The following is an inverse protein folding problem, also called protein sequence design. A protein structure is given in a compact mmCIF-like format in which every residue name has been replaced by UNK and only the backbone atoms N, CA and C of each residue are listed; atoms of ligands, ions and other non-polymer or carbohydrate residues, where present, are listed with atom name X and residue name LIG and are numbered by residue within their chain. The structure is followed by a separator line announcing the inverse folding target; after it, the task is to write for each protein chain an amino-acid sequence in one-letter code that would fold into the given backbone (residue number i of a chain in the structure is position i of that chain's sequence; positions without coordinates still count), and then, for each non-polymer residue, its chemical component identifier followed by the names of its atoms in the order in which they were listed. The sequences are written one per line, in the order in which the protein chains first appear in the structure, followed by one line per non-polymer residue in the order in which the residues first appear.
data_IF_216838300633
#
_entry.id   IF_216838300633
#
_cell.length_a   1.000
_cell.length_b   1.000
_cell.length_c   1.000
_cell.angle_alpha   90.00
_cell.angle_beta   90.00
_cell.angle_gamma   90.00
#
_symmetry.space_group_name_H-M   'P 1'
#
loop_
_entity.id
_entity.type
_entity.pdbx_description
1 polymer ?
#
# COMPACT_ATOMS: atom_id res chain seq x y z
N UNK A 1 9.46 6.25 22.57
CA UNK A 1 8.61 4.97 23.42
C UNK A 1 9.87 3.63 23.51
N UNK A 2 9.77 3.73 24.99
CA UNK A 2 10.80 2.30 25.64
C UNK A 2 10.59 0.99 25.13
N UNK A 3 11.57 0.11 25.09
CA UNK A 3 11.32 -1.31 24.27
C UNK A 3 10.76 -2.06 25.49
N UNK A 4 10.67 -1.57 26.36
CA UNK A 4 9.30 -2.19 27.80
C UNK A 4 7.98 -2.21 27.20
N UNK A 5 7.90 -0.78 26.56
CA UNK A 5 6.29 -0.65 26.52
C UNK A 5 5.63 -1.38 24.84
N UNK A 6 6.35 -1.58 24.24
CA UNK A 6 5.94 -2.92 23.30
C UNK A 6 5.55 -4.19 23.50
N UNK A 7 6.96 -4.65 24.95
CA UNK A 7 6.52 -5.84 25.07
C UNK A 7 4.83 -6.12 25.92
N UNK A 8 4.08 -5.16 25.82
CA UNK A 8 3.03 -4.91 26.51
C UNK A 8 2.03 -5.61 25.48
N UNK A 9 2.13 -5.71 24.14
CA UNK A 9 1.55 -5.59 23.13
C UNK A 9 1.95 -7.26 22.08
N UNK A 10 3.15 -7.43 22.43
CA UNK A 10 3.76 -8.41 21.03
C UNK A 10 2.86 -9.49 21.13
N UNK A 11 1.99 -10.47 22.09
CA UNK A 11 1.39 -11.42 22.03
C UNK A 11 -0.05 -10.84 21.03
N UNK A 12 -0.29 -9.72 21.73
CA UNK A 12 -1.60 -9.67 20.63
C UNK A 12 -1.10 -9.31 19.56
N UNK A 13 -0.38 -8.76 18.95
CA UNK A 13 0.21 -8.10 18.00
C UNK A 13 0.51 -9.38 16.68
N UNK A 14 0.86 -10.65 17.52
CA UNK A 14 1.63 -11.65 16.85
C UNK A 14 0.14 -12.27 16.67
N UNK A 15 -0.79 -12.61 17.44
CA UNK A 15 -1.47 -13.29 17.18
C UNK A 15 -2.94 -12.74 16.19
N UNK A 16 -3.22 -11.17 16.08
CA UNK A 16 -3.77 -10.28 15.36
C UNK A 16 -3.33 -10.10 13.91
N UNK A 17 -1.54 -10.24 13.98
CA UNK A 17 -1.39 -9.90 12.40
C UNK A 17 -0.86 -11.41 11.82
N UNK A 18 -1.23 -12.80 12.41
CA UNK A 18 -0.43 -13.74 11.98
C UNK A 18 -1.21 -13.98 10.51
N UNK A 19 -0.24 -14.20 9.58
CA UNK A 19 -0.18 -14.35 7.69
C UNK A 19 -0.51 -12.90 7.47
N UNK A 20 -0.47 -11.81 8.41
CA UNK A 20 -0.57 -10.55 7.36
C UNK A 20 0.21 -9.71 6.50
N UNK A 21 -0.08 -9.03 5.92
CA UNK A 21 0.88 -8.33 4.86
C UNK A 21 1.65 -7.96 5.62
N UNK A 22 1.56 -6.73 6.51
CA UNK A 22 2.49 -5.63 6.61
C UNK A 22 3.55 -6.29 7.80
N UNK A 23 2.94 -7.04 8.67
CA UNK A 23 3.79 -7.88 9.70
C UNK A 23 5.11 -9.06 8.73
N UNK A 24 4.64 -9.29 7.43
CA UNK A 24 5.87 -9.96 6.38
C UNK A 24 6.53 -8.84 6.03
N UNK A 25 5.86 -7.28 5.72
CA UNK A 25 7.40 -6.73 5.33
C UNK A 25 7.72 -6.02 5.80
N UNK A 26 6.86 -5.26 7.28
CA UNK A 26 7.74 -4.47 7.78
C UNK A 26 8.32 -5.07 9.46
N UNK A 27 7.97 -6.70 9.54
CA UNK A 27 8.24 -7.42 10.47
C UNK A 27 7.52 -6.78 11.61
N UNK A 28 7.12 -7.97 12.90
CA UNK A 28 6.89 -8.16 14.48
C UNK A 28 6.98 -6.77 14.79
N UNK A 29 8.24 -5.92 15.15
CA UNK A 29 8.70 -5.21 15.84
C UNK A 29 7.74 -3.72 15.22
N UNK A 30 8.26 -3.90 14.03
CA UNK A 30 7.43 -2.04 13.50
C UNK A 30 6.18 -2.36 13.34
N UNK A 31 5.08 -3.52 13.22
CA UNK A 31 3.73 -3.68 13.94
C UNK A 31 3.34 -3.37 15.14
N UNK A 32 3.92 -3.84 15.91
CA UNK A 32 3.95 -3.47 17.31
C UNK A 32 4.15 -1.98 17.69
N UNK A 33 4.89 -0.91 17.02
CA UNK A 33 5.06 0.32 17.06
C UNK A 33 3.47 1.05 16.35
N UNK A 34 3.58 0.31 15.77
CA UNK A 34 2.60 0.77 14.45
C UNK A 34 0.85 1.18 15.58
N UNK A 35 0.49 -0.40 15.87
CA UNK A 35 -0.32 -0.72 16.87
C UNK A 35 -0.45 0.02 18.16
N UNK A 36 0.91 0.48 18.57
CA UNK A 36 0.67 0.99 19.92
C UNK A 36 0.62 2.67 19.74
N UNK A 37 1.54 2.94 18.89
CA UNK A 37 0.69 4.80 18.06
C UNK A 37 -0.67 4.56 18.02
N UNK A 38 -1.09 3.94 17.31
CA UNK A 38 -2.95 3.56 16.69
C UNK A 38 -3.68 4.35 18.49
N UNK A 39 -3.13 3.25 19.35
CA UNK A 39 -3.92 2.70 20.47
C UNK A 39 -4.13 4.02 21.13
N UNK A 40 -2.78 4.24 21.26
CA UNK A 40 -2.15 5.91 22.34
C UNK A 40 -2.81 6.99 21.23
N UNK A 41 -2.48 7.18 20.23
CA UNK A 41 -2.82 8.82 19.35
C UNK A 41 -4.64 8.70 19.18
N UNK A 42 -4.73 7.74 18.67
CA UNK A 42 -6.50 7.47 17.83
C UNK A 42 -7.67 7.13 19.03
N UNK A 43 -6.86 6.09 19.55
CA UNK A 43 -8.16 5.20 20.79
C UNK A 43 -7.69 5.82 22.49
N UNK A 44 -7.25 7.26 22.68
CA UNK A 44 -6.34 7.61 23.75
C UNK A 44 -6.25 6.69 25.00
N UNK A 45 -5.66 5.21 24.17
CA UNK A 45 -5.33 4.30 25.07
C UNK A 45 -4.00 4.96 26.24
N UNK A 46 -4.36 4.64 27.65
CA UNK A 46 -3.42 5.04 28.54
C UNK A 46 -2.00 4.05 28.77
N UNK A 47 -0.85 4.25 28.10
CA UNK A 47 0.13 3.36 28.51
C UNK A 47 0.63 3.40 29.81
N UNK A 48 0.80 3.91 30.41
CA UNK A 48 0.80 4.15 32.39
C UNK A 48 0.06 3.66 32.92
N UNK A 49 -1.59 3.09 32.06
CA UNK A 49 -2.07 1.71 33.00
C UNK A 49 -1.24 0.82 33.62
N UNK A 50 -2.01 -0.03 34.34
CA UNK A 50 -1.36 -1.53 34.65
C UNK A 50 -1.32 -1.84 33.20
N UNK A 51 -0.36 -2.98 32.82
CA UNK A 51 -0.18 -3.37 31.42
C UNK A 51 -1.15 -4.65 31.38
N UNK A 52 -2.13 -4.95 32.30
CA UNK A 52 -3.00 -5.92 31.47
C UNK A 52 -4.16 -5.09 31.10
N UNK A 53 -4.75 -3.83 32.05
CA UNK A 53 -5.66 -2.79 31.65
C UNK A 53 -5.02 -2.02 29.98
N UNK A 54 -3.94 -2.13 29.90
CA UNK A 54 -3.50 -1.49 28.50
C UNK A 54 -3.45 -2.39 27.89
N UNK A 55 -3.34 -3.80 27.32
CA UNK A 55 -2.89 -5.15 26.64
C UNK A 55 -4.48 -5.41 26.23
N UNK A 56 -5.52 -5.29 27.63
CA UNK A 56 -7.17 -5.66 27.23
C UNK A 56 -7.39 -4.20 26.42
N UNK A 57 -7.36 -3.10 26.55
CA UNK A 57 -7.92 -2.08 25.57
C UNK A 57 -7.22 -2.18 24.36
N UNK A 58 -6.44 -2.76 23.74
CA UNK A 58 -5.54 -2.91 22.61
C UNK A 58 -6.16 -3.99 22.03
N UNK A 59 -6.97 -5.00 22.78
CA UNK A 59 -7.31 -6.12 22.34
C UNK A 59 -8.63 -5.85 21.66
N UNK A 60 -9.36 -5.19 23.01
CA UNK A 60 -11.09 -4.71 22.62
C UNK A 60 -10.95 -3.83 21.63
N UNK A 61 -9.83 -2.80 20.86
CA UNK A 61 -9.90 -2.38 19.56
C UNK A 61 -9.80 -3.30 18.55
N UNK A 62 -9.56 -4.47 18.57
CA UNK A 62 -9.87 -5.32 17.29
C UNK A 62 -11.28 -5.38 17.46
N UNK A 63 -12.02 -5.33 18.13
CA UNK A 63 -13.16 -6.70 18.49
C UNK A 63 -14.42 -5.90 18.29
N UNK A 64 -15.06 -6.63 17.16
CA UNK A 64 -16.69 -5.85 17.54
C UNK A 64 -17.45 -6.68 18.25
N UNK A 65 -17.96 -6.47 19.73
CA UNK A 65 -18.31 -7.34 21.06
C UNK A 65 -17.30 -8.51 20.59
N UNK A 66 -17.09 -9.62 20.60
CA UNK A 66 -16.70 -10.53 20.45
C UNK A 66 -15.94 -11.08 19.04
N UNK A 67 -16.59 -10.26 18.09
CA UNK A 67 -15.79 -11.24 16.81
C UNK A 67 -15.18 -9.97 15.87
N UNK A 68 -14.12 -10.67 15.56
CA UNK A 68 -13.33 -9.97 14.56
C UNK A 68 -14.24 -8.82 13.72
N UNK A 69 -14.43 -7.52 13.48
CA UNK A 69 -14.94 -6.54 12.52
C UNK A 69 -14.79 -7.14 11.33
N UNK A 70 -16.06 -7.24 10.45
CA UNK A 70 -16.39 -6.95 8.96
C UNK A 70 -16.49 -6.00 8.36
N UNK A 71 -14.99 -5.95 7.37
CA UNK A 71 -15.03 -4.62 6.38
C UNK A 71 -15.57 -5.20 5.20
N UNK A 72 -16.75 -4.87 4.54
CA UNK A 72 -16.90 -5.19 3.04
C UNK A 72 -16.47 -5.39 2.30
N UNK A 73 -15.40 -3.79 2.01
CA UNK A 73 -14.46 -3.67 0.86
C UNK A 73 -13.13 -4.19 0.94
N UNK A 74 -12.81 -4.68 2.08
CA UNK A 74 -11.52 -5.04 2.30
C UNK A 74 -11.54 -6.30 3.36
N UNK A 75 -11.38 -7.72 2.13
CA UNK A 75 -11.66 -8.92 2.85
C UNK A 75 -10.18 -8.98 3.46
N UNK A 76 -10.08 -9.98 4.54
CA UNK A 76 -9.00 -10.31 5.76
C UNK A 76 -8.81 -9.31 6.56
N UNK A 77 -9.17 -8.27 6.33
CA UNK A 77 -9.04 -6.79 7.12
C UNK A 77 -8.18 -7.13 8.69
N UNK A 78 -7.32 -6.76 9.10
CA UNK A 78 -6.85 -6.59 10.31
C UNK A 78 -7.12 -5.28 10.51
N UNK A 79 -8.66 -5.21 10.95
CA UNK A 79 -9.51 -3.69 11.92
C UNK A 79 -8.81 -3.38 13.25
N UNK A 80 -8.84 -2.24 13.10
CA UNK A 80 -8.97 -1.75 14.61
C UNK A 80 -9.03 -0.48 14.70
N UNK A 81 -10.08 -0.55 16.08
CA UNK A 81 -11.12 0.87 16.40
C UNK A 81 -11.03 2.61 16.32
N UNK A 82 -11.43 3.11 15.07
CA UNK A 82 -11.51 4.32 15.42
C UNK A 82 -11.87 5.17 16.20
N UNK A 83 -12.40 4.78 16.99
CA UNK A 83 -13.08 5.84 18.05
C UNK A 83 -14.52 5.74 17.36
N UNK A 84 -15.56 6.12 18.42
CA UNK A 84 -16.99 7.04 18.02
C UNK A 84 -16.36 7.73 16.68
N UNK A 85 -17.81 7.78 15.76
CA UNK A 85 -17.76 9.11 14.90
C UNK A 85 -17.93 10.64 15.17
N UNK A 86 -16.91 10.66 15.48
CA UNK A 86 -16.84 12.75 15.92
C UNK A 86 -18.06 13.18 14.96
N UNK A 87 -18.66 14.07 15.05
CA UNK A 87 -19.82 14.64 14.23
C UNK A 87 -19.35 15.45 13.21
N UNK A 88 -17.95 15.36 12.73
CA UNK A 88 -17.50 15.60 11.33
C UNK A 88 -16.98 14.61 10.38
N UNK A 89 -16.73 14.90 9.28
CA UNK A 89 -16.35 13.06 8.47
C UNK A 89 -15.36 12.75 9.12
N UNK A 90 -16.00 11.16 8.82
CA UNK A 90 -14.53 9.75 9.30
C UNK A 90 -13.36 10.24 8.76
N UNK A 91 -12.68 10.13 9.95
CA UNK A 91 -11.35 10.04 9.56
C UNK A 91 -10.89 9.72 8.35
N UNK A 92 -9.69 10.04 6.73
CA UNK A 92 -8.97 9.50 6.57
C UNK A 92 -8.54 8.28 6.66
N UNK A 93 -9.34 7.11 4.96
CA UNK A 93 -8.59 6.02 5.73
C UNK A 93 -8.79 5.19 6.83
N UNK A 94 -10.34 5.23 7.52
CA UNK A 94 -10.91 4.99 8.47
C UNK A 94 -12.36 3.90 7.27
N UNK A 95 -12.64 2.71 7.76
CA UNK A 95 -13.95 1.86 7.08
C UNK A 95 -14.93 1.52 7.85
N UNK A 96 -16.20 1.22 7.36
CA UNK A 96 -17.46 1.14 7.48
C UNK A 96 -17.15 -0.57 8.22
N UNK A 97 -17.59 -0.91 9.09
CA UNK A 97 -17.75 -2.30 9.11
C UNK A 97 -19.40 -2.38 9.16
N UNK A 98 -19.80 -3.93 9.44
CA UNK A 98 -21.29 -4.55 8.65
C UNK A 98 -22.41 -3.80 9.65
N UNK A 99 -21.34 -3.12 11.18
CA UNK A 99 -22.49 -2.22 12.38
C UNK A 99 -22.18 -0.96 11.68
N UNK A 100 -21.62 -0.31 11.05
CA UNK A 100 -21.66 1.05 10.54
C UNK A 100 -20.69 1.40 11.83
N UNK A 101 -19.63 0.81 12.82
CA UNK A 101 -18.50 1.10 13.53
C UNK A 101 -17.54 1.39 12.96
N UNK A 102 -16.63 2.27 12.74
CA UNK A 102 -15.63 2.75 12.06
C UNK A 102 -14.01 2.33 12.67
N UNK A 103 -13.42 1.84 11.40
CA UNK A 103 -12.33 0.82 11.92
C UNK A 103 -10.52 1.43 11.19
N UNK A 104 -9.51 1.75 11.49
CA UNK A 104 -8.34 1.79 10.73
C UNK A 104 -7.88 0.24 10.07
N UNK A 105 -7.15 0.25 9.38
CA UNK A 105 -7.17 -1.07 8.41
C UNK A 105 -5.75 -1.24 8.70
N UNK A 106 -5.02 -1.70 10.01
CA UNK A 106 -3.48 -2.08 10.33
C UNK A 106 -2.65 -2.56 9.76
N UNK A 107 -3.87 -3.83 9.11
CA UNK A 107 -3.17 -4.90 8.12
C UNK A 107 -4.32 -5.64 7.32
N UNK A 108 -3.89 -6.48 6.83
CA UNK A 108 -4.36 -7.37 5.68
C UNK A 108 -4.27 -8.79 5.51
N UNK A 109 -4.65 -10.05 5.67
CA UNK A 109 -4.17 -11.40 5.94
C UNK A 109 -4.35 -11.51 4.21
N UNK A 110 -3.14 -12.37 4.01
CA UNK A 110 -3.56 -13.04 2.57
C UNK A 110 -2.93 -14.57 2.58
N UNK A 111 -3.75 -15.57 1.94
CA UNK A 111 -3.57 -16.74 1.46
C UNK A 111 -2.43 -17.63 1.08
N UNK A 112 -1.97 -16.36 0.70
CA UNK A 112 -0.24 -16.08 -0.09
C UNK A 112 0.70 -14.94 0.36
N UNK A 113 1.80 -15.15 0.80
CA UNK A 113 2.54 -13.88 1.25
C UNK A 113 3.55 -14.31 0.59
N UNK A 114 3.50 -15.64 -0.44
CA UNK A 114 4.69 -15.85 -1.31
C UNK A 114 4.79 -15.02 -2.40
N UNK A 115 3.62 -14.39 -2.86
CA UNK A 115 3.13 -13.23 -3.46
C UNK A 115 3.71 -11.83 -3.25
N UNK A 116 3.50 -11.55 -2.03
CA UNK A 116 4.24 -10.19 -1.63
C UNK A 116 5.28 -10.02 -1.91
N UNK A 117 6.04 -9.11 -2.33
CA UNK A 117 7.15 -8.80 -2.55
C UNK A 117 8.17 -8.50 -1.22
N UNK A 118 8.80 -8.74 -0.88
CA UNK A 118 9.82 -8.67 0.32
C UNK A 118 10.56 -7.42 0.64
N UNK A 119 10.12 -6.07 0.24
CA UNK A 119 10.93 -4.70 0.03
C UNK A 119 11.75 -4.63 1.38
N UNK A 120 13.24 -4.51 1.14
CA UNK A 120 13.76 -4.09 2.41
C UNK A 120 13.18 -2.92 3.37
N UNK A 121 12.99 -3.55 4.62
CA UNK A 121 12.92 -2.44 5.36
C UNK A 121 13.58 -1.09 4.84
N UNK A 122 13.35 0.00 4.96
CA UNK A 122 14.22 1.22 5.27
C UNK A 122 14.37 1.60 6.16
N UNK A 123 15.60 1.09 6.85
CA UNK A 123 15.74 1.54 8.28
C UNK A 123 16.37 3.02 8.07
N UNK A 124 15.90 4.41 8.59
CA UNK A 124 16.30 5.48 8.74
C UNK A 124 16.64 5.50 10.29
N UNK A 125 17.96 6.26 10.00
CA UNK A 125 18.90 6.58 11.12
C UNK A 125 19.36 5.19 11.90
N UNK A 126 19.61 4.29 11.01
CA UNK A 126 20.51 3.11 11.64
C UNK A 126 22.03 3.31 12.35
N UNK A 127 22.02 4.58 12.06
CA UNK A 127 23.89 5.33 12.41
C UNK A 127 23.56 6.11 13.04
N UNK A 128 22.74 6.71 13.54
CA UNK A 128 22.65 8.06 14.35
C UNK A 128 22.04 7.14 15.90
N UNK A 129 21.99 7.94 17.08
CA UNK A 129 22.06 7.11 18.56
C UNK A 129 20.06 6.32 18.72
N UNK A 130 19.95 5.92 19.59
CA UNK A 130 18.85 5.60 19.77
C UNK A 130 17.91 6.34 19.84
N UNK A 131 17.93 7.09 20.43
CA UNK A 131 17.12 8.35 21.09
C UNK A 131 16.65 9.12 19.78
N UNK A 132 17.40 9.39 18.67
CA UNK A 132 16.76 10.26 17.82
C UNK A 132 16.24 9.53 16.74
N UNK A 133 16.77 8.46 16.52
CA UNK A 133 15.72 7.49 15.92
C UNK A 133 14.39 7.38 16.29
N UNK A 134 14.09 6.96 17.56
CA UNK A 134 13.23 6.97 18.00
C UNK A 134 12.14 7.51 18.07
N UNK A 135 12.77 8.96 18.64
CA UNK A 135 12.27 10.68 18.35
C UNK A 135 11.13 10.47 16.53
N UNK A 136 11.85 10.44 15.86
CA UNK A 136 11.47 10.43 14.27
C UNK A 136 10.65 9.55 14.33
N UNK A 137 10.56 8.27 14.27
CA UNK A 137 10.06 7.21 14.56
C UNK A 137 8.46 7.60 15.24
N UNK A 138 8.64 8.16 16.66
CA UNK A 138 7.26 8.80 16.76
C UNK A 138 6.80 9.52 15.93
N UNK A 139 7.13 10.60 15.27
CA UNK A 139 6.37 11.35 14.25
C UNK A 139 5.83 11.17 12.96
N UNK A 140 5.97 9.51 12.35
CA UNK A 140 5.95 8.92 11.06
C UNK A 140 3.94 8.95 11.46
N UNK A 141 3.11 8.93 10.64
CA UNK A 141 2.05 8.40 10.43
C UNK A 141 1.81 6.86 10.67
N UNK A 142 1.17 6.23 11.49
CA UNK A 142 1.44 5.01 12.02
C UNK A 142 0.71 3.90 10.97
N UNK A 143 -0.56 4.65 10.51
CA UNK A 143 -1.41 3.79 9.26
C UNK A 143 -1.09 3.88 8.19
N UNK A 144 -1.41 2.75 7.74
CA UNK A 144 -1.21 2.22 6.30
C UNK A 144 -2.19 3.19 5.26
N UNK A 145 -1.98 3.22 4.14
CA UNK A 145 -2.59 4.30 3.24
C UNK A 145 -2.65 2.72 2.02
N UNK A 146 -4.02 2.29 2.65
CA UNK A 146 -4.72 1.34 1.85
C UNK A 146 -5.17 1.92 0.72
N UNK A 147 -4.91 0.75 -0.48
CA UNK A 147 -5.32 1.50 -1.98
C UNK A 147 -6.29 0.51 -2.62
N UNK A 148 -7.51 1.14 -2.24
CA UNK A 148 -8.63 0.49 -2.10
C UNK A 148 -9.71 1.32 -3.67
N UNK A 149 -10.13 0.52 -4.66
CA UNK A 149 -10.64 0.84 -5.50
C UNK A 149 -12.34 1.04 -5.01
N UNK A 150 -12.90 2.26 -5.21
CA UNK A 150 -14.30 2.77 -5.46
C UNK A 150 -15.13 1.64 -5.80
N UNK A 151 -15.10 1.17 -6.63
CA UNK A 151 -16.23 0.57 -7.49
C UNK A 151 -16.59 -1.10 -7.42
N UNK A 152 -14.90 -1.57 -7.32
CA UNK A 152 -15.43 -3.05 -7.27
C UNK A 152 -14.56 -3.77 -5.85
N UNK A 153 -14.48 -2.57 -4.84
CA UNK A 153 -13.97 -3.05 -4.01
C UNK A 153 -12.34 -3.77 -4.20
N UNK A 154 -12.13 -4.70 -2.87
CA UNK A 154 -10.91 -5.40 -3.09
C UNK A 154 -9.72 -4.88 -2.75
N UNK A 155 -8.59 -5.06 -3.11
CA UNK A 155 -7.10 -4.43 -2.26
C UNK A 155 -5.97 -3.95 -4.00
N UNK A 156 -5.26 -3.39 -3.36
CA UNK A 156 -4.48 -2.46 -4.27
C UNK A 156 -5.18 -2.32 -6.20
N UNK A 157 -4.48 -1.83 -6.76
CA UNK A 157 -4.40 -1.29 -8.22
C UNK A 157 -2.93 -2.07 -8.89
N UNK A 158 -3.56 -2.32 -10.52
CA UNK A 158 -2.38 -2.93 -11.01
C UNK A 158 -1.54 -1.38 -11.81
N UNK A 159 -0.35 -1.81 -11.68
CA UNK A 159 1.11 -0.16 -11.17
C UNK A 159 0.73 -0.18 -13.02
N UNK A 160 0.55 -1.02 -14.00
CA UNK A 160 0.49 -0.97 -15.62
C UNK A 160 -0.26 0.44 -16.15
N UNK A 161 0.32 0.83 -17.05
CA UNK A 161 -0.66 2.14 -17.93
C UNK A 161 -1.99 1.82 -18.04
N UNK A 162 -2.67 1.55 -17.29
CA UNK A 162 -4.26 1.70 -17.68
C UNK A 162 -5.27 2.64 -16.96
N UNK A 163 -6.39 2.91 -17.67
CA UNK A 163 -7.05 3.87 -16.78
C UNK A 163 -7.00 3.79 -15.38
N UNK A 164 -6.91 4.33 -14.37
CA UNK A 164 -6.55 5.09 -12.89
C UNK A 164 -8.39 4.84 -12.47
N UNK A 165 -8.54 3.37 -11.94
CA UNK A 165 -9.65 3.19 -11.43
C UNK A 165 -9.87 4.71 -10.27
N UNK A 166 -10.92 4.82 -9.66
CA UNK A 166 -11.14 5.96 -8.66
C UNK A 166 -11.09 5.47 -7.69
N UNK A 167 -10.25 5.58 -6.87
CA UNK A 167 -10.39 4.94 -5.42
C UNK A 167 -10.95 5.71 -3.96
N UNK A 168 -11.52 4.76 -2.73
CA UNK A 168 -12.32 5.26 -2.41
C UNK A 168 -11.86 6.92 -1.57
N UNK A 169 -10.64 6.96 -1.35
CA UNK A 169 -9.88 8.05 -0.58
C UNK A 169 -9.24 9.04 -1.64
N UNK A 170 -9.18 8.83 -2.90
CA UNK A 170 -8.86 9.26 -4.05
C UNK A 170 -9.11 10.80 -3.51
N UNK A 171 -9.30 11.18 -2.95
CA UNK A 171 -10.00 12.95 -3.30
C UNK A 171 -9.28 13.62 -1.59
N UNK A 172 -8.78 12.62 -0.49
CA UNK A 172 -8.15 12.55 -0.13
C UNK A 172 -7.14 13.13 0.45
N UNK A 173 -7.05 14.13 0.94
CA UNK A 173 -5.62 14.98 1.26
C UNK A 173 -4.55 14.25 2.07
N UNK A 174 -3.35 14.07 1.51
CA UNK A 174 -2.52 13.02 1.48
C UNK A 174 -1.73 14.01 2.64
N UNK A 175 -2.11 13.48 4.00
CA UNK A 175 -1.18 15.05 4.90
C UNK A 175 -0.22 14.47 5.90
N UNK A 176 0.21 14.61 6.59
CA UNK A 176 1.21 14.37 8.03
C UNK A 176 0.17 14.01 8.82
N UNK A 177 0.52 13.07 9.92
CA UNK A 177 0.15 13.10 11.18
C UNK A 177 -0.89 14.07 11.98
N UNK A 178 -0.27 15.09 11.81
CA UNK A 178 -0.57 16.31 12.46
C UNK A 178 -1.65 17.35 11.55
N UNK A 179 -2.00 16.47 10.81
CA UNK A 179 -3.28 17.27 9.78
C UNK A 179 -2.47 18.45 8.38
N UNK A 180 -1.03 18.81 8.90
CA UNK A 180 -0.36 19.74 7.63
C UNK A 180 -0.20 19.00 6.70
N UNK A 181 -0.18 19.60 5.29
CA UNK A 181 -0.03 19.59 3.78
C UNK A 181 1.63 19.28 3.15
N UNK A 182 1.62 17.83 2.95
CA UNK A 182 3.21 17.09 2.31
C UNK A 182 3.04 17.89 0.87
N UNK A 183 4.13 19.04 1.10
CA UNK A 183 5.01 19.53 -0.14
C UNK A 183 5.32 18.43 -1.05
N UNK A 184 6.55 17.47 -0.58
CA UNK A 184 7.10 16.70 -0.96
C UNK A 184 7.06 15.42 -0.40
N UNK A 185 7.52 14.47 -1.01
CA UNK A 185 7.98 12.62 -0.51
C UNK A 185 8.83 12.16 -1.01
N UNK A 186 9.54 11.18 -0.70
CA UNK A 186 10.39 10.17 -1.47
C UNK A 186 9.94 9.23 -1.27
N UNK A 187 9.59 8.60 -2.45
CA UNK A 187 9.59 6.94 -2.60
C UNK A 187 10.94 6.36 -2.17
N UNK A 188 10.98 5.18 -1.04
CA UNK A 188 11.67 4.63 -1.37
C UNK A 188 11.69 2.93 -1.19
N UNK A 189 12.36 2.38 -1.82
CA UNK A 189 12.35 0.55 -1.29
C UNK A 189 13.17 -0.27 -1.57
N UNK A 190 13.49 -1.11 -1.43
CA UNK A 190 14.81 -1.89 -1.42
C UNK A 190 13.97 -3.34 -2.56
N UNK A 191 14.42 -3.54 -3.83
CA UNK A 191 13.44 -4.73 -4.29
C UNK A 191 14.48 -5.50 -4.23
N UNK A 192 14.42 -7.03 -3.93
CA UNK A 192 15.60 -8.07 -3.53
C UNK A 192 16.31 -8.61 -4.76
N UNK A 193 17.42 -8.41 -4.41
CA UNK A 193 18.76 -8.20 -5.54
C UNK A 193 18.74 -7.26 -5.66
N UNK A 194 18.54 -6.41 -5.81
CA UNK A 194 18.72 -4.96 -6.20
C UNK A 194 19.19 -4.13 -5.47
N UNK A 195 19.81 -2.56 -6.29
CA UNK A 195 19.88 -1.73 -5.22
C UNK A 195 18.96 -0.88 -4.62
N UNK A 196 19.26 -0.29 -3.45
CA UNK A 196 18.01 0.54 -2.87
C UNK A 196 17.60 1.83 -4.19
N UNK A 197 16.42 1.84 -4.30
CA UNK A 197 15.41 2.84 -4.88
C UNK A 197 14.93 4.29 -4.92
N UNK A 198 15.14 5.05 -4.85
CA UNK A 198 14.62 6.43 -4.83
C UNK A 198 14.42 7.23 -5.42
N UNK A 199 12.99 7.80 -5.18
CA UNK A 199 12.49 8.98 -5.48
C UNK A 199 11.88 10.10 -5.59
N UNK A 200 12.29 10.98 -5.64
CA UNK A 200 11.31 12.20 -5.16
C UNK A 200 10.25 12.59 -5.67
N UNK A 201 8.90 13.01 -5.22
CA UNK A 201 7.54 12.87 -5.89
C UNK A 201 6.73 14.83 -5.20
N UNK A 202 6.37 15.59 -5.49
CA UNK A 202 6.07 16.68 -5.14
C UNK A 202 4.76 16.38 -5.04
N UNK A 203 3.94 16.61 -4.34
CA UNK A 203 2.87 15.94 -3.62
C UNK A 203 1.67 17.37 -4.21
N UNK A 204 1.97 18.63 -3.36
CA UNK A 204 1.53 19.91 -3.78
C UNK A 204 2.03 20.32 -5.28
N UNK A 205 1.01 20.74 -5.70
CA UNK A 205 1.04 21.42 -7.34
C UNK A 205 0.48 23.02 -7.12
N UNK A 206 0.01 23.17 -8.87
CA UNK A 206 -1.33 23.93 -9.00
C UNK A 206 -2.25 23.27 -9.87
N UNK A 207 -2.35 21.95 -9.68
CA UNK A 207 -3.36 21.03 -10.80
C UNK A 207 -4.28 20.77 -9.51
N UNK A 208 -5.40 20.58 -9.56
CA UNK A 208 -6.81 20.32 -9.12
C UNK A 208 -6.89 19.52 -8.04
N UNK A 209 -5.91 18.25 -7.88
CA UNK A 209 -5.77 17.13 -7.76
C UNK A 209 -4.74 17.45 -6.95
N UNK A 210 -4.23 19.06 -6.31
CA UNK A 210 -2.64 18.96 -5.54
C UNK A 210 -3.23 18.18 -4.12
N UNK A 211 -2.13 17.86 -3.66
CA UNK A 211 -1.83 16.97 -2.23
C UNK A 211 -2.86 15.80 -2.33
N UNK A 212 -3.97 15.53 -3.53
CA UNK A 212 -4.82 14.27 -2.82
C UNK A 212 -3.95 12.88 -2.75
N UNK A 213 -4.78 12.01 -2.46
CA UNK A 213 -3.85 10.80 -2.51
C UNK A 213 -4.27 9.99 -3.81
N UNK A 214 -5.31 10.13 -4.49
CA UNK A 214 -4.96 9.68 -6.16
C UNK A 214 -3.93 10.25 -6.72
N UNK A 215 -3.56 11.03 -6.42
CA UNK A 215 -2.02 11.75 -7.21
C UNK A 215 -0.73 10.88 -6.81
N UNK A 216 -0.53 10.82 -5.53
CA UNK A 216 -0.15 10.09 -4.96
C UNK A 216 0.28 8.07 -5.44
N UNK A 217 -0.88 7.96 -5.31
CA UNK A 217 -0.97 6.58 -5.80
C UNK A 217 -0.47 6.16 -7.06
N UNK A 218 -0.70 7.23 -8.18
CA UNK A 218 -0.29 7.46 -9.29
C UNK A 218 1.31 7.87 -9.48
N UNK A 219 1.84 8.86 -8.84
CA UNK A 219 3.44 9.12 -8.35
C UNK A 219 3.99 7.81 -8.47
N UNK A 220 3.51 7.04 -7.12
CA UNK A 220 4.15 5.78 -6.99
C UNK A 220 3.90 4.67 -7.51
N UNK A 221 2.74 4.44 -8.67
CA UNK A 221 2.68 3.59 -9.29
C UNK A 221 3.99 4.13 -10.78
N UNK A 222 3.90 5.39 -10.94
CA UNK A 222 5.23 5.48 -12.12
C UNK A 222 6.68 5.44 -11.38
N UNK A 223 6.90 5.79 -10.57
CA UNK A 223 7.84 5.31 -9.24
C UNK A 223 8.42 3.97 -9.83
N UNK A 224 7.51 2.68 -9.85
CA UNK A 224 7.23 1.04 -9.54
C UNK A 224 8.00 1.20 -11.02
N UNK A 225 7.15 1.59 -11.64
CA UNK A 225 7.45 1.33 -13.20
C UNK A 225 8.40 1.59 -14.03
N UNK A 226 9.26 3.39 -13.75
CA UNK A 226 10.72 3.33 -13.60
C UNK A 226 11.43 2.27 -12.94
N UNK A 227 11.54 1.91 -12.26
CA UNK A 227 11.95 0.91 -11.58
C UNK A 227 12.36 -0.26 -12.38
N UNK A 228 11.24 -1.10 -12.38
CA UNK A 228 10.99 -2.38 -13.71
C UNK A 228 11.89 -2.45 -14.52
N UNK A 229 11.38 -0.75 -15.60
CA UNK A 229 11.98 -0.56 -16.96
C UNK A 229 13.61 0.04 -16.73
N UNK A 230 14.48 0.28 -15.82
CA UNK A 230 15.59 0.65 -15.73
C UNK A 230 16.13 -0.53 -15.53
N UNK A 231 15.51 -1.56 -14.58
CA UNK A 231 16.41 -2.73 -14.34
C UNK A 231 15.68 -4.39 -15.03
N UNK A 232 14.77 -3.96 -16.29
CA UNK A 232 14.53 -4.90 -16.92
C UNK A 232 15.64 -6.06 -17.77
N UNK A 233 17.10 -5.67 -17.74
CA UNK A 233 17.83 -6.38 -18.10
C UNK A 233 18.81 -6.12 -17.40
N UNK A 234 18.75 -5.60 -15.95
CA UNK A 234 19.97 -5.85 -15.37
C UNK A 234 19.65 -7.39 -14.74
N UNK A 235 21.33 -7.80 -14.20
CA UNK A 235 21.11 -9.21 -13.56
C UNK A 235 20.77 -8.78 -12.14
N UNK A 236 20.39 -10.06 -10.78
CA UNK A 236 19.93 -9.89 -9.86
C UNK A 236 20.24 -11.10 -9.36
N UNK A 237 20.80 -10.66 -7.92
CA UNK A 237 21.28 -11.76 -7.10
C UNK A 237 19.68 -12.65 -6.68
N UNK A 238 18.56 -12.22 -6.87
CA UNK A 238 17.25 -12.67 -6.64
C UNK A 238 16.44 -13.22 -7.32
N UNK A 239 16.83 -14.33 -8.68
CA UNK A 239 16.06 -14.78 -9.48
C UNK A 239 14.65 -15.00 -9.34
N UNK A 240 13.92 -15.23 -8.72
CA UNK A 240 12.68 -15.14 -7.92
C UNK A 240 12.00 -13.85 -7.96
N UNK A 241 12.60 -13.11 -7.89
CA UNK A 241 12.58 -11.15 -8.13
C UNK A 241 12.41 -10.93 -9.17
N UNK A 242 13.26 -11.63 -10.31
CA UNK A 242 14.05 -10.85 -11.32
C UNK A 242 12.54 -10.20 -12.21
N UNK A 243 12.97 -8.40 -12.28
CA UNK A 243 12.13 -7.80 -12.92
C UNK A 243 12.34 -7.86 -14.30
N UNK A 244 11.28 -7.81 -15.11
CA UNK A 244 12.01 -7.68 -16.55
C UNK A 244 10.28 -8.16 -17.26
N UNK A 245 10.67 -8.07 -18.88
CA UNK A 245 10.03 -8.34 -20.00
C UNK A 245 9.97 -9.77 -20.67
N UNK A 246 10.78 -10.60 -19.88
CA UNK A 246 11.22 -12.10 -20.61
C UNK A 246 10.21 -12.92 -19.67
N UNK A 247 9.65 -14.22 -20.09
CA UNK A 247 9.09 -15.13 -19.47
C UNK A 247 9.87 -15.43 -17.96
N UNK A 248 9.08 -15.89 -16.85
CA UNK A 248 9.52 -15.92 -15.96
C UNK A 248 10.09 -14.69 -14.70
N UNK A 249 9.93 -13.78 -15.55
CA UNK A 249 10.57 -12.61 -14.94
C UNK A 249 9.38 -11.48 -14.79
N UNK A 250 9.22 -10.71 -13.52
CA UNK A 250 7.92 -9.86 -13.43
C UNK A 250 7.86 -8.50 -13.98
N UNK A 251 7.02 -8.37 -14.85
CA UNK A 251 6.54 -7.43 -15.79
C UNK A 251 6.32 -6.61 -14.69
N UNK A 252 5.68 -4.64 -15.43
CA UNK A 252 4.35 -3.78 -14.91
C UNK A 252 3.51 -4.28 -14.57
N UNK A 253 2.98 -5.15 -15.83
CA UNK A 253 1.48 -5.76 -16.07
C UNK A 253 1.41 -6.79 -14.13
N UNK A 254 2.49 -7.66 -14.17
CA UNK A 254 2.67 -8.44 -12.77
C UNK A 254 2.43 -7.76 -11.62
N UNK A 255 2.47 -6.66 -11.36
CA UNK A 255 2.64 -6.17 -9.98
C UNK A 255 1.36 -4.95 -9.72
N UNK A 256 1.01 -5.50 -8.67
CA UNK A 256 -0.23 -4.38 -8.08
C UNK A 256 0.34 -3.52 -6.54
N UNK A 257 -0.29 -2.46 -6.18
CA UNK A 257 0.25 -1.78 -5.18
C UNK A 257 -0.94 -1.64 -4.25
N UNK A 258 -0.39 -2.22 -3.27
CA UNK A 258 -1.46 -2.53 -2.43
C UNK A 258 -2.11 -1.45 -1.40
N UNK A 259 -0.58 -0.89 -0.53
CA UNK A 259 -0.67 0.23 0.14
C UNK A 259 0.62 1.16 -0.23
N UNK A 260 0.12 2.53 0.82
CA UNK A 260 1.40 3.09 0.60
C UNK A 260 1.99 2.97 2.07
N UNK A 261 3.17 3.26 2.94
CA UNK A 261 3.45 3.29 4.41
C UNK A 261 4.50 4.00 4.25
N UNK A 262 4.31 5.30 5.95
CA UNK A 262 5.53 6.44 5.78
C UNK A 262 6.44 5.80 6.35
N UNK A 263 7.55 5.24 6.44
CA UNK A 263 8.50 4.64 7.14
C UNK A 263 9.73 6.03 7.30
N UNK A 264 9.99 7.05 7.41
CA UNK A 264 10.13 8.17 7.82
C UNK A 264 9.88 9.85 7.47
N UNK A 265 9.99 10.41 8.55
CA UNK A 265 9.56 11.89 8.32
C UNK A 265 9.44 12.35 6.56
N UNK A 266 8.34 12.14 5.59
CA UNK A 266 8.82 12.65 4.35
C UNK A 266 9.08 11.54 3.15
N UNK A 267 8.96 10.29 3.74
CA UNK A 267 9.99 9.17 2.89
C UNK A 267 8.22 8.21 3.21
N UNK A 268 7.92 7.27 1.99
CA UNK A 268 7.34 6.62 1.88
C UNK A 268 7.31 5.60 1.16
N UNK A 269 6.86 4.02 1.79
CA UNK A 269 7.41 3.02 0.63
C UNK A 269 6.05 2.68 0.13
N UNK A 270 5.86 2.06 -0.85
CA UNK A 270 5.01 0.64 -1.40
C UNK A 270 5.15 -0.05 -1.28
N UNK A 271 3.72 -0.98 -0.68
CA UNK A 271 3.25 -1.92 -0.42
C UNK A 271 2.62 -3.38 -1.72
N UNK A 272 4.12 -3.73 -2.34
CA UNK A 272 3.30 -4.55 -3.69
C UNK A 272 3.32 -5.51 -3.40
N UNK A 273 2.24 -6.59 -4.37
CA UNK A 273 2.16 -7.72 -4.93
C UNK A 273 2.19 -8.22 -5.91
N UNK A 274 3.00 -9.44 -6.01
CA UNK A 274 2.62 -9.87 -7.70
C UNK A 274 1.07 -10.24 -7.95
N UNK A 275 0.61 -10.43 -8.98
CA UNK A 275 -0.73 -10.78 -9.48
C UNK A 275 -0.61 -12.20 -9.11
N UNK A 276 -2.15 -12.99 -8.41
CA UNK A 276 -2.31 -13.99 -8.54
C UNK A 276 -2.05 -15.18 -10.46
N UNK A 277 -1.74 -16.20 -9.77
CA UNK A 277 -1.33 -17.16 -10.49
C UNK A 277 -0.20 -16.88 -11.67
N UNK A 278 0.92 -15.87 -11.06
CA UNK A 278 2.03 -15.82 -11.45
C UNK A 278 2.79 -17.32 -11.01
N UNK A 279 3.81 -17.18 -11.82
CA UNK A 279 4.93 -18.42 -11.99
C UNK A 279 5.58 -18.09 -11.97
N UNK A 280 6.63 -18.25 -10.07
CA UNK A 280 8.14 -18.16 -10.13
C UNK A 280 8.83 -19.36 -11.09
N UNK A 281 10.19 -18.78 -11.51
CA UNK A 281 11.22 -19.58 -11.87
C UNK A 281 11.27 -20.99 -10.66
N UNK A 282 11.25 -22.04 -11.01
CA UNK A 282 11.91 -23.29 -10.43
C UNK A 282 10.46 -23.58 -10.28
N UNK A 283 9.45 -22.79 -10.07
CA UNK A 283 8.32 -23.64 -9.82
C UNK A 283 7.40 -25.05 -10.47
N UNK A 284 7.98 -24.97 -11.89
CA UNK A 284 7.46 -25.47 -12.55
C UNK A 284 8.15 -27.20 -12.31
N UNK A 285 9.25 -27.12 -12.01
CA UNK A 285 10.17 -28.24 -12.23
C UNK A 285 9.36 -29.56 -10.97
N UNK A 286 9.06 -28.86 -9.91
CA UNK A 286 8.36 -29.95 -8.74
C UNK A 286 6.95 -30.56 -8.73
N UNK A 287 6.31 -29.67 -10.18
CA UNK A 287 4.67 -30.27 -9.88
C UNK A 287 5.09 -31.62 -11.07
N UNK A 288 5.84 -31.61 -11.93
CA UNK A 288 6.13 -32.94 -13.09
C UNK A 288 6.66 -33.88 -12.58
N UNK A 289 7.66 -34.15 -11.47
CA UNK A 289 7.71 -35.18 -10.80
C UNK A 289 7.19 -36.08 -10.24
N UNK A 290 6.07 -35.64 -9.43
CA UNK A 290 5.36 -36.56 -9.21
C UNK A 290 3.97 -37.27 -9.85
N UNK A 291 4.19 -36.56 -11.37
CA UNK A 291 3.08 -37.31 -12.69
C UNK A 291 3.56 -38.46 -13.40
N UNK A 292 5.05 -38.75 -12.51
CA UNK A 292 5.99 -39.88 -13.13
C UNK A 292 6.19 -40.93 -12.46
N UNK A 293 5.50 -40.83 -10.97
CA UNK A 293 5.70 -42.16 -10.04
C UNK A 293 4.49 -43.11 -11.47
N UNK A 294 5.18 -43.70 -11.33
CA UNK A 294 4.53 -44.75 -12.17
C UNK A 294 3.56 -45.78 -11.37
N UNK A 295 2.48 -45.51 -11.39
CA UNK A 295 1.55 -46.13 -10.55
C UNK A 295 1.68 -47.63 -11.45
N UNK A 296 1.66 -48.71 -11.10
CA UNK A 296 1.86 -50.02 -11.35
C UNK A 296 0.73 -50.58 -11.14
N UNK A 297 -0.40 -50.21 -11.95
CA UNK A 297 -2.05 -50.76 -12.04
C UNK A 297 -2.37 -52.34 -12.06
N UNK A 298 -3.14 -52.32 -11.08
CA UNK A 298 -3.51 -53.48 -10.70
C UNK A 298 -4.00 -54.08 -11.93
N UNK A 299 -3.73 -55.40 -12.43
CA UNK A 299 -4.39 -55.93 -13.46
C UNK A 299 -5.94 -56.10 -12.94
N UNK A 300 -6.56 -55.60 -13.68
CA UNK A 300 -8.04 -55.77 -13.71
C UNK A 300 -8.64 -56.33 -15.24
N UNK A 301 -9.13 -58.27 -14.92
CA UNK A 301 -9.66 -58.77 -15.67
C UNK A 301 -10.76 -57.70 -16.79
N UNK A 302 -10.43 -58.25 -17.91
CA UNK A 302 -10.94 -58.42 -19.49
C UNK A 302 -12.42 -58.44 -19.36
N UNK A 303 -13.27 -57.88 -19.81
CA UNK A 303 -14.75 -58.04 -20.18
C UNK A 303 -15.41 -56.90 -21.18
N UNK A 304 -15.17 -57.54 -22.93
CA UNK A 304 -15.79 -57.24 -23.54
C UNK A 304 -17.03 -55.91 -23.89
N UNK A 305 -16.50 -56.31 -25.32
CA UNK A 305 -17.65 -55.37 -26.25
C UNK A 305 -18.22 -54.29 -26.26
N UNK A 306 -17.94 -53.61 -27.65
CA UNK A 306 -18.86 -52.37 -28.39
C UNK A 306 -20.13 -52.61 -28.34
N UNK A 307 -20.81 -51.80 -29.00
CA UNK A 307 -20.83 -50.48 -30.21
C UNK A 307 -21.26 -49.33 -30.17
N UNK A 308 -20.33 -48.82 -31.41
CA UNK A 308 -21.13 -47.20 -31.97
C UNK A 308 -22.36 -47.83 -32.58
N UNK A 309 -22.90 -46.83 -33.26
CA UNK A 309 -22.46 -45.13 -33.39
C UNK A 309 -23.75 -44.51 -34.05
N UNK A 310 -22.72 -43.28 -34.64
CA UNK A 310 -24.04 -42.30 -35.64
C UNK A 310 -22.86 -41.18 -35.36
N UNK A 311 -23.53 -40.61 -36.92
CA UNK A 311 -22.40 -39.52 -37.39
C UNK A 311 -23.14 -38.55 -38.11
N UNK A 312 -22.63 -37.31 -38.77
CA UNK A 312 -22.58 -36.10 -39.15
C UNK A 312 -23.67 -34.99 -39.07
N UNK A 313 -23.85 -33.75 -39.36
CA UNK A 313 -23.19 -33.35 -40.63
C UNK A 313 -22.59 -31.60 -40.54
N UNK A 314 -21.69 -31.45 -40.95
CA UNK A 314 -21.22 -30.52 -41.60
C UNK A 314 -21.99 -28.98 -42.23
N UNK A 315 -21.68 -28.31 -41.90
CA UNK A 315 -22.15 -26.79 -42.30
C UNK A 315 -21.08 -25.81 -42.90
N UNK A 316 -20.51 -25.62 -44.38
CA UNK A 316 -19.67 -24.96 -44.36
C UNK A 316 -20.67 -23.16 -44.77
N UNK A 317 -19.73 -22.44 -44.63
CA UNK A 317 -20.40 -21.30 -46.24
C UNK A 317 -19.39 -19.86 -45.43
N UNK A 318 -18.53 -19.58 -46.17
CA UNK A 318 -18.04 -18.22 -47.55
C UNK A 318 -17.82 -16.84 -46.24
N UNK A 319 -16.74 -16.45 -46.10
CA UNK A 319 -16.15 -15.90 -47.04
C UNK A 319 -15.80 -14.35 -47.10
N UNK A 320 -15.11 -12.88 -47.64
CA UNK A 320 -13.94 -12.71 -47.18
C UNK A 320 -13.81 -11.21 -47.62
N UNK A 321 -12.65 -10.29 -47.32
CA UNK A 321 -11.78 -9.46 -47.65
C UNK A 321 -12.61 -7.87 -46.89
N UNK A 322 -11.71 -7.43 -46.18
CA UNK A 322 -11.67 -6.17 -46.43
C UNK A 322 -9.48 -5.44 -45.98
N UNK A 323 -9.00 -5.12 -46.84
CA UNK A 323 -8.27 -4.12 -47.28
C UNK A 323 -8.72 -2.54 -47.02
N UNK A 324 -8.16 -2.02 -46.33
CA UNK A 324 -6.95 -1.32 -46.22
C UNK A 324 -6.68 0.10 -46.06
N UNK A 325 -6.09 0.63 -45.13
CA UNK A 325 -5.41 2.43 -45.78
C UNK A 325 -4.18 2.48 -44.76
N UNK A 326 -3.30 3.13 -45.15
CA UNK A 326 -1.98 3.09 -44.45
C UNK A 326 -2.34 4.56 -43.64
N UNK A 327 -1.92 5.24 -42.85
CA UNK A 327 -2.00 6.53 -42.49
C UNK A 327 -0.14 6.66 -42.68
N UNK A 328 -0.08 7.91 -42.99
CA UNK A 328 0.82 8.99 -43.96
C UNK A 328 1.00 9.39 -42.40
N UNK A 329 2.35 9.26 -41.69
CA UNK A 329 3.03 9.57 -41.39
C UNK A 329 4.41 10.92 -41.84
N UNK A 330 3.38 12.33 -41.63
CA UNK A 330 3.62 14.09 -42.08
C UNK A 330 5.13 14.00 -41.31
N UNK A 331 6.17 14.10 -40.86
CA UNK A 331 7.07 14.54 -40.21
C UNK A 331 7.12 16.35 -40.72
N UNK A 332 6.76 16.99 -39.73
CA UNK A 332 7.45 18.12 -39.65
C UNK A 332 8.91 18.70 -38.74
N UNK A 333 9.71 19.30 -39.66
CA UNK A 333 10.88 20.11 -39.54
C UNK A 333 10.51 20.83 -38.09
N UNK A 334 12.02 20.50 -36.56
CA UNK A 334 12.02 21.14 -35.77
C UNK A 334 13.13 21.97 -36.02
N UNK A 335 12.65 22.90 -36.72
CA UNK A 335 13.92 24.14 -36.67
C UNK A 335 14.22 25.41 -35.42
N UNK A 336 15.07 25.65 -34.93
CA UNK A 336 15.52 27.04 -34.06
C UNK A 336 15.16 26.90 -32.32
N UNK A 337 15.99 27.11 -31.92
CA UNK A 337 16.34 27.22 -30.33
C UNK A 337 16.87 28.40 -30.55
N UNK A 338 16.22 29.23 -30.22
CA UNK A 338 16.96 30.85 -29.44
C UNK A 338 17.64 30.58 -28.23
N UNK A 339 18.53 31.48 -27.87
CA UNK A 339 19.21 31.42 -26.40
C UNK A 339 18.64 32.68 -25.87
N UNK A 340 18.03 32.25 -24.65
CA UNK A 340 17.34 33.04 -23.79
C UNK A 340 18.79 34.03 -23.39
N UNK A 341 18.70 35.65 -23.22
CA UNK A 341 19.85 36.52 -22.73
C UNK A 341 19.38 36.45 -21.42
N UNK A 342 21.23 36.42 -20.65
CA UNK A 342 21.44 36.98 -19.56
C UNK A 342 21.00 38.22 -18.98
N UNK A 343 19.93 38.37 -18.02
CA UNK A 343 19.71 39.00 -17.18
C UNK A 343 19.77 39.03 -15.91
N UNK A 344 20.71 40.52 -15.77
CA UNK A 344 20.99 40.81 -14.23
C UNK A 344 19.68 40.88 -13.29
N UNK A 345 20.30 40.47 -12.18
CA UNK A 345 19.22 40.74 -10.76
C UNK A 345 20.02 41.40 -10.35
N UNK A 346 19.16 42.99 -9.77
CA UNK A 346 19.16 44.07 -9.12
C UNK A 346 18.83 43.21 -7.67
N UNK A 347 19.55 43.94 -6.56
CA UNK A 347 19.83 43.75 -5.64
C UNK A 347 18.29 44.69 -5.24
N UNK A 348 17.00 44.10 -4.16
CA UNK A 348 16.21 45.23 -3.55
C UNK A 348 15.99 44.42 -2.35
N UNK A 349 16.40 45.39 -1.45
CA UNK A 349 16.37 44.94 0.08
C UNK A 349 14.86 45.11 0.58
N UNK A 350 14.63 43.56 1.64
CA UNK A 350 13.42 43.95 2.47
C UNK A 350 13.84 43.35 3.59
N UNK A 351 13.67 44.32 4.45
CA UNK A 351 13.54 44.63 5.62
C UNK A 351 12.00 45.00 6.15
N UNK A 352 11.66 44.66 6.92
CA UNK A 352 9.98 45.00 7.81
C UNK A 352 9.10 43.89 7.51
N UNK A 353 8.89 42.91 8.63
CA UNK A 353 7.29 42.90 8.95
C UNK A 353 7.40 41.89 9.94
N UNK A 354 7.68 42.39 11.63
CA UNK A 354 7.05 41.98 12.65
C UNK A 354 6.46 42.64 13.24
N UNK A 355 4.91 42.33 13.44
CA UNK A 355 4.20 42.77 14.45
C UNK A 355 2.83 42.01 14.22
N UNK A 356 1.14 41.77 14.71
CA UNK A 356 1.50 41.44 15.93
C UNK A 356 0.11 40.80 16.17
N UNK A 357 0.52 39.78 16.81
CA UNK A 357 -1.01 39.40 17.14
C UNK A 357 -0.59 38.54 18.93
N UNK A 358 -0.95 39.59 19.72
CA UNK A 358 -1.44 39.61 21.49
C UNK A 358 -2.82 39.52 21.61
N UNK A 359 -3.36 38.65 22.24
CA UNK A 359 -4.74 38.50 23.31
C UNK A 359 -6.24 38.80 22.23
N UNK A 360 -6.71 37.50 22.49
CA UNK A 360 -8.15 37.58 22.89
C UNK A 360 -8.69 36.00 23.59
N UNK A 361 -8.35 36.03 24.78
CA UNK A 361 -9.06 35.67 25.80
C UNK A 361 -10.40 35.97 26.00
N UNK A 362 -11.52 35.29 26.01
CA UNK A 362 -12.60 35.75 25.97
C UNK A 362 -13.49 34.48 26.63
N UNK A 363 -13.83 34.48 28.38
CA UNK A 363 -14.04 34.03 28.99
C UNK A 363 -15.18 32.67 28.87
N UNK A 364 -15.81 31.61 28.90
CA UNK A 364 -16.63 30.89 28.96
C UNK A 364 -17.29 31.19 30.65
N UNK A 365 -18.65 31.29 31.11
CA UNK A 365 -18.91 31.02 32.43
C UNK A 365 -18.99 29.25 32.53
N UNK A 366 -19.10 29.30 33.86
CA UNK A 366 -19.49 28.11 34.42
C UNK A 366 -20.90 28.00 34.98
N UNK A 367 -21.50 26.72 34.39
CA UNK A 367 -23.02 26.68 34.89
C UNK A 367 -23.07 25.98 36.20
N UNK A 368 -22.97 26.27 37.11
CA UNK A 368 -24.12 25.41 38.27
C UNK A 368 -24.99 24.65 38.06
N UNK A 369 -24.43 23.43 38.58
CA UNK A 369 -25.74 22.31 38.69
C UNK A 369 -25.94 22.03 40.48
N UNK A 370 -27.31 22.56 40.40
CA UNK A 370 -27.85 22.23 42.18
C UNK A 370 -28.31 21.03 41.44
N UNK A 371 -28.03 20.53 42.68
CA UNK A 371 -28.71 19.33 43.10
C UNK A 371 -30.13 19.59 44.11
N UNK A 372 -31.06 18.98 43.78
CA UNK A 372 -32.05 18.52 44.70
C UNK A 372 -33.31 17.65 43.86
#
# INVERSE_FOLDING_TARGET
MSAPQLGLIQAVVAEEHAGAILNHVLGHEEMCRRTFKVTVQYNRGNPNSTPSIFTAHVRACYREGHFQPLIPFIENAVAFYAGPPSPSPPFPHTYPSTSYQWYHILDVRTNNLSLIVPLGMYAAYLSRSTGYATGVLDRIEPRPYWVVPSETGGMGVPIAPRVTAPLRYGESAFTHADGSARSTVYVRFQWPGYEPFERQLRVLSNASDSGMFQRVVTHVKNAVRAFISTHADAETSSPRWAVGNTHGRISENDVILLAIVEVSRGTIMPILKVRDGFVFPGAATRASSIAHGTFSRPATPSRAATPTPLAAPTGRSINPFRAGTPFRMGAPHRAGTPTPARTTRSTVSSLSFLQSIDTMFLRRPLVDVGFV
#
